data_IF_934834684080
#
_entry.id   IF_934834684080
#
_cell.length_a   1.000
_cell.length_b   1.000
_cell.length_c   1.000
_cell.angle_alpha   90.00
_cell.angle_beta   90.00
_cell.angle_gamma   90.00
#
_symmetry.space_group_name_H-M   'P 1'
#
loop_
_entity.id
_entity.type
_entity.pdbx_description
1 polymer ?
#
# COMPACT_ATOMS: atom_id res chain seq x y z
N UNK A 1 13.82 -3.86 11.37
CA UNK A 1 12.41 -3.98 11.86
C UNK A 1 11.60 -3.50 12.40
N UNK A 2 11.95 -2.72 13.47
CA UNK A 2 11.89 -2.06 14.59
C UNK A 2 10.93 -0.70 14.40
N UNK A 3 12.20 0.33 13.49
CA UNK A 3 11.96 1.46 12.97
C UNK A 3 10.43 0.91 11.89
N UNK A 4 10.66 0.28 10.92
CA UNK A 4 9.78 -0.01 9.97
C UNK A 4 8.58 -0.29 10.61
N UNK A 5 8.43 -1.03 11.77
CA UNK A 5 7.53 -1.66 12.20
C UNK A 5 6.14 -0.58 13.08
N UNK A 6 7.17 0.84 13.67
CA UNK A 6 6.92 2.11 14.01
C UNK A 6 6.23 3.01 13.25
N UNK A 7 6.54 2.89 12.07
CA UNK A 7 6.49 3.92 10.90
C UNK A 7 5.18 3.41 10.67
N UNK A 8 4.90 2.12 10.18
CA UNK A 8 3.53 1.41 9.34
C UNK A 8 2.44 1.57 10.92
N UNK A 9 2.65 1.33 12.33
CA UNK A 9 2.23 1.77 12.82
C UNK A 9 1.60 3.46 12.98
N UNK A 10 2.36 4.25 12.43
CA UNK A 10 1.67 5.42 12.87
C UNK A 10 1.16 5.73 11.77
N UNK A 11 1.45 5.49 10.60
CA UNK A 11 0.71 5.87 9.53
C UNK A 11 -0.87 5.08 8.90
N UNK A 12 -0.22 3.72 9.34
CA UNK A 12 -1.67 2.90 9.60
C UNK A 12 -3.01 4.25 10.64
N UNK A 13 -2.41 4.08 11.91
CA UNK A 13 -3.28 5.03 12.80
C UNK A 13 -3.96 6.41 12.08
N UNK A 14 -2.84 6.86 11.51
CA UNK A 14 -3.57 8.52 10.57
C UNK A 14 -4.18 7.68 9.11
N UNK A 15 -4.09 6.91 8.82
CA UNK A 15 -5.24 6.50 7.06
C UNK A 15 -6.45 5.59 8.08
N UNK A 16 -6.80 5.11 9.18
CA UNK A 16 -7.68 4.78 9.87
C UNK A 16 -8.85 6.14 9.92
N UNK A 17 -8.04 7.14 10.39
CA UNK A 17 -9.23 7.94 9.86
C UNK A 17 -9.91 9.03 9.11
N UNK A 18 -8.80 8.39 8.24
CA UNK A 18 -9.51 9.21 6.72
C UNK A 18 -10.35 7.64 5.60
N UNK A 19 -10.23 6.57 6.20
CA UNK A 19 -10.79 5.25 5.44
C UNK A 19 -11.64 4.82 6.48
N UNK A 20 -12.31 3.99 5.70
CA UNK A 20 -13.66 3.43 6.01
C UNK A 20 -12.92 1.97 5.87
N UNK A 21 -13.57 0.86 6.39
CA UNK A 21 -12.80 -0.88 5.93
C UNK A 21 -13.36 -1.33 4.14
N UNK A 22 -12.58 -1.43 3.30
CA UNK A 22 -12.58 -2.08 2.05
C UNK A 22 -12.51 -0.72 1.31
N UNK A 23 -12.32 0.81 1.84
CA UNK A 23 -12.17 1.60 0.62
C UNK A 23 -10.90 1.52 -0.03
N UNK A 24 -10.77 1.47 -1.38
CA UNK A 24 -9.25 1.59 -2.43
C UNK A 24 -8.37 2.84 -2.21
N UNK A 25 -6.70 2.21 -2.22
CA UNK A 25 -6.35 3.24 -1.56
C UNK A 25 -5.06 2.99 -2.87
N UNK A 26 -4.69 3.99 -4.10
CA UNK A 26 -3.99 3.65 -5.12
C UNK A 26 -2.53 3.98 -4.28
N UNK A 27 -1.57 3.34 -4.76
CA UNK A 27 -0.48 3.33 -4.10
C UNK A 27 0.59 3.84 -5.44
N UNK A 28 1.04 4.37 -6.07
CA UNK A 28 1.73 4.77 -7.40
C UNK A 28 3.32 5.07 -6.92
N UNK A 29 4.32 4.44 -6.64
CA UNK A 29 5.65 4.67 -6.58
C UNK A 29 6.71 3.52 -7.33
N UNK A 30 7.93 4.11 -7.12
CA UNK A 30 8.93 2.97 -7.27
C UNK A 30 9.54 2.46 -6.52
N UNK A 31 10.14 1.35 -6.40
CA UNK A 31 10.22 0.54 -5.53
C UNK A 31 11.75 1.28 -4.35
N UNK A 32 11.18 1.15 -3.53
CA UNK A 32 11.13 2.11 -2.35
C UNK A 32 11.27 1.56 -0.63
N UNK A 33 11.61 1.62 0.37
CA UNK A 33 11.20 1.27 1.50
C UNK A 33 9.68 1.70 2.32
N UNK A 34 9.54 3.55 1.74
CA UNK A 34 8.11 3.68 2.17
C UNK A 34 7.10 3.08 1.20
N UNK A 35 7.07 2.60 0.20
CA UNK A 35 6.32 1.57 -0.50
C UNK A 35 5.85 0.36 0.36
N UNK A 36 6.73 -0.50 0.97
CA UNK A 36 6.24 -0.94 1.58
C UNK A 36 5.41 -0.90 2.69
N UNK A 37 6.24 0.07 3.45
CA UNK A 37 4.92 1.26 4.42
C UNK A 37 3.70 1.42 4.19
N UNK A 38 3.36 1.92 3.46
CA UNK A 38 2.48 2.30 2.43
C UNK A 38 1.88 1.37 3.01
N UNK A 39 1.70 0.00 1.75
CA UNK A 39 1.04 -1.06 1.50
C UNK A 39 0.88 -1.24 3.09
N UNK A 40 1.81 -2.27 3.27
CA UNK A 40 0.87 -2.80 4.96
C UNK A 40 0.31 -1.86 6.14
N UNK A 41 0.83 -0.52 5.47
CA UNK A 41 -0.29 0.64 6.70
C UNK A 41 -1.48 0.40 6.13
N UNK A 42 -1.91 0.90 4.69
CA UNK A 42 -3.39 0.89 3.85
C UNK A 42 -3.58 -0.29 4.55
N UNK A 43 -3.32 -1.96 4.38
CA UNK A 43 -4.33 -3.10 4.52
C UNK A 43 -4.41 -2.92 6.34
N UNK A 44 -3.41 -2.40 7.30
CA UNK A 44 -3.66 -2.43 8.62
C UNK A 44 -4.71 -1.07 8.81
N UNK A 45 -4.93 -0.57 8.01
CA UNK A 45 -5.78 0.93 8.26
C UNK A 45 -6.91 0.15 7.95
N UNK A 46 -7.46 -0.87 7.17
CA UNK A 46 -8.51 -1.64 6.67
C UNK A 46 -8.73 -1.33 5.11
N UNK A 47 -8.01 -0.51 4.59
CA UNK A 47 -7.88 -0.57 3.50
C UNK A 47 -7.57 -1.40 2.58
N UNK A 48 -7.81 -1.00 1.07
CA UNK A 48 -7.58 -2.26 0.27
C UNK A 48 -6.63 -1.65 -0.95
N UNK A 49 -5.53 -2.20 -1.00
CA UNK A 49 -3.87 -1.00 -1.92
C UNK A 49 -4.28 -1.55 -2.92
N UNK A 50 -4.50 -0.32 -4.26
CA UNK A 50 -4.13 -0.81 -5.30
C UNK A 50 -3.21 -0.02 -6.12
N UNK A 51 -1.70 -1.27 -6.03
CA UNK A 51 -0.64 -0.70 -6.32
C UNK A 51 -0.47 -0.75 -8.02
N UNK A 52 -0.34 0.81 -8.45
CA UNK A 52 0.42 0.83 -10.10
C UNK A 52 1.78 1.12 -10.31
N UNK A 53 2.01 0.45 -11.19
CA UNK A 53 2.89 0.63 -12.12
C UNK A 53 3.33 1.88 -12.77
N UNK A 54 4.70 2.49 -12.51
CA UNK A 54 4.97 3.44 -12.78
C UNK A 54 5.27 3.84 -14.09
N UNK A 55 5.18 3.23 -15.01
CA UNK A 55 5.32 2.58 -16.82
C UNK A 55 4.47 2.54 -17.39
N UNK A 56 3.01 2.27 -16.39
CA UNK A 56 1.67 2.40 -17.27
C UNK A 56 1.43 3.47 -18.11
N UNK A 57 0.46 3.24 -19.30
CA UNK A 57 -0.42 4.41 -20.13
C UNK A 57 -0.60 5.03 -19.29
N UNK A 58 -1.28 6.48 -19.77
CA UNK A 58 -1.98 7.31 -19.57
C UNK A 58 -3.31 6.81 -19.64
N UNK A 59 -3.79 5.80 -20.70
CA UNK A 59 -5.06 5.09 -21.20
C UNK A 59 -5.59 4.19 -19.43
N UNK A 60 -4.31 3.32 -19.58
CA UNK A 60 -4.49 2.51 -18.04
C UNK A 60 -4.62 3.10 -16.66
N UNK A 61 -3.94 4.70 -16.64
CA UNK A 61 -3.93 5.14 -15.16
C UNK A 61 -5.49 5.50 -15.59
N UNK A 62 -6.05 6.13 -16.63
CA UNK A 62 -7.73 6.53 -16.29
C UNK A 62 -8.14 5.29 -16.13
N UNK A 63 -8.08 3.94 -16.83
CA UNK A 63 -9.35 2.90 -16.09
C UNK A 63 -8.91 2.67 -15.01
N UNK A 64 -8.04 2.29 -14.38
CA UNK A 64 -8.12 1.72 -13.37
C UNK A 64 -8.78 2.96 -12.32
N UNK A 65 -7.96 4.04 -12.32
CA UNK A 65 -8.31 5.15 -11.36
C UNK A 65 -9.82 4.84 -11.65
N UNK A 66 -10.78 5.23 -12.44
CA UNK A 66 -12.34 5.35 -12.49
C UNK A 66 -12.36 3.67 -12.31
N UNK A 67 -12.41 2.71 -12.35
CA UNK A 67 -13.03 1.78 -11.78
C UNK A 67 -12.83 1.21 -10.93
N UNK A 68 -11.65 1.88 -9.71
CA UNK A 68 -11.57 1.33 -8.05
C UNK A 68 -12.00 2.82 -7.34
N UNK A 69 -12.26 4.11 -8.41
CA UNK A 69 -12.83 5.20 -7.23
C UNK A 69 -11.88 5.28 -6.08
N UNK A 70 -10.73 5.32 -6.00
CA UNK A 70 -9.98 5.23 -4.59
C UNK A 70 -10.39 6.65 -3.37
N UNK A 71 -10.46 6.02 -2.37
CA UNK A 71 -10.35 7.65 -1.42
C UNK A 71 -9.11 8.01 -0.96
N UNK A 72 -8.12 7.41 -1.44
CA UNK A 72 -6.90 7.46 -0.75
C UNK A 72 -5.85 7.61 -2.63
N UNK A 73 -5.22 8.60 -2.47
CA UNK A 73 -3.60 7.90 -3.96
C UNK A 73 -2.26 8.79 -3.00
N UNK A 74 -1.51 7.33 -2.62
CA UNK A 74 -0.31 7.89 -2.34
C UNK A 74 0.85 7.85 -3.68
N UNK A 75 2.06 9.05 -3.56
CA UNK A 75 2.76 9.59 -4.69
C UNK A 75 3.35 9.11 -3.99
N UNK A 76 4.99 8.63 -5.03
CA UNK A 76 6.32 9.06 -4.62
C UNK A 76 6.91 10.74 -4.73
N UNK A 77 6.13 11.36 -5.66
CA UNK A 77 6.80 12.71 -5.72
C UNK A 77 5.93 13.14 -7.17
N UNK A 78 6.41 14.42 -7.49
CA UNK A 78 5.48 15.06 -8.39
C UNK A 78 5.40 14.28 -9.86
N UNK A 79 6.32 14.17 -10.21
CA UNK A 79 6.05 12.93 -11.75
C UNK A 79 5.31 12.16 -11.88
N UNK A 80 5.03 11.55 -10.28
CA UNK A 80 3.87 10.26 -10.35
C UNK A 80 2.89 10.52 -10.17
N UNK A 81 2.64 11.73 -9.18
CA UNK A 81 1.56 12.77 -9.00
C UNK A 81 0.71 13.41 -10.23
N UNK A 82 1.52 14.02 -11.52
CA UNK A 82 1.23 14.61 -12.42
C UNK A 82 0.48 13.39 -13.83
N UNK A 83 0.87 11.98 -13.34
CA UNK A 83 0.22 10.73 -13.99
C UNK A 83 -1.23 10.51 -14.06
N UNK A 84 -1.66 10.79 -12.92
CA UNK A 84 -2.82 10.75 -12.04
C UNK A 84 -3.96 11.39 -11.43
N UNK A 85 -2.86 13.12 -11.65
CA UNK A 85 -3.96 14.21 -11.20
C UNK A 85 -5.23 14.16 -11.87
N UNK A 86 -5.57 14.21 -12.74
CA UNK A 86 -6.56 14.53 -14.35
C UNK A 86 -7.67 13.48 -13.77
N UNK A 87 -7.34 12.27 -13.61
CA UNK A 87 -8.28 11.30 -13.24
C UNK A 87 -8.56 11.03 -11.90
N UNK A 88 -8.05 11.77 -10.95
CA UNK A 88 -8.79 11.58 -9.39
C UNK A 88 -9.73 12.60 -9.42
N UNK A 89 -10.63 12.23 -8.46
CA UNK A 89 -11.90 13.24 -7.87
C UNK A 89 -11.27 14.17 -7.11
N UNK A 90 -12.36 15.29 -6.80
CA UNK A 90 -11.72 16.16 -6.24
C UNK A 90 -12.02 16.31 -4.42
N UNK A 91 -12.67 14.70 -3.97
CA UNK A 91 -12.87 14.15 -3.03
C UNK A 91 -11.53 13.17 -2.39
N UNK A 92 -10.76 12.76 -3.74
CA UNK A 92 -9.98 11.85 -3.37
C UNK A 92 -8.88 12.45 -2.40
N UNK A 93 -8.32 11.95 -1.01
CA UNK A 93 -7.59 12.41 -0.43
C UNK A 93 -6.14 12.28 -1.39
N UNK A 94 -5.04 13.20 -1.55
CA UNK A 94 -3.62 12.72 -2.35
C UNK A 94 -2.77 12.96 -0.85
N UNK A 95 -1.47 11.83 -0.91
CA UNK A 95 -0.79 11.99 0.23
C UNK A 95 1.17 11.85 -0.44
N UNK A 96 1.76 11.91 -0.25
CA UNK A 96 3.07 12.33 -1.05
C UNK A 96 4.25 11.27 -0.02
N UNK A 97 5.22 10.47 -0.59
CA UNK A 97 6.32 10.36 -0.14
C UNK A 97 7.35 11.20 -0.11
N UNK A 98 7.39 11.69 -0.98
CA UNK A 98 8.62 12.91 -0.75
C UNK A 98 8.00 14.29 -0.79
N UNK A 99 7.95 15.45 -0.34
CA UNK A 99 7.19 16.88 0.15
C UNK A 99 7.92 17.71 -1.68
N UNK A 100 7.01 18.21 -2.14
CA UNK A 100 7.02 18.70 -3.35
C UNK A 100 5.48 19.78 -3.29
N UNK A 101 4.98 19.36 -3.00
CA UNK A 101 3.59 20.54 -2.75
C UNK A 101 3.30 20.99 -1.06
N UNK A 102 3.29 21.60 -0.71
CA UNK A 102 3.18 22.45 0.91
C UNK A 102 1.40 22.00 1.04
N UNK A 103 0.16 21.91 -0.05
CA UNK A 103 -0.93 21.34 0.31
C UNK A 103 -1.23 20.42 0.00
N UNK A 104 -0.13 19.19 -0.23
CA UNK A 104 -0.07 17.66 0.30
C UNK A 104 0.85 17.36 0.96
N UNK A 105 0.16 16.58 1.92
CA UNK A 105 0.88 16.34 3.44
C UNK A 105 2.01 15.04 2.79
N UNK A 106 2.99 15.14 3.41
CA UNK A 106 4.31 14.29 2.90
C UNK A 106 3.77 12.86 3.91
N UNK A 107 4.22 11.61 4.08
CA UNK A 107 4.47 10.52 5.22
C UNK A 107 5.54 11.41 5.88
N UNK A 108 6.53 11.59 5.97
CA UNK A 108 7.42 12.44 6.49
C UNK A 108 6.16 13.10 7.73
N UNK A 109 5.52 14.34 7.38
CA UNK A 109 4.98 15.17 8.23
C UNK A 109 3.89 14.35 9.09
N UNK A 110 3.44 13.59 8.53
CA UNK A 110 2.38 12.37 8.89
C UNK A 110 3.20 12.39 10.14
N UNK A 111 4.28 10.99 9.72
CA UNK A 111 5.08 10.81 10.69
C UNK A 111 5.79 11.56 12.19
N UNK A 112 6.53 12.49 12.04
CA UNK A 112 6.16 13.69 12.65
C UNK A 112 5.91 14.11 13.89
N UNK A 113 4.24 14.38 12.97
CA UNK A 113 3.06 14.65 13.85
C UNK A 113 2.55 13.96 14.98
N UNK A 114 3.25 12.80 15.26
CA UNK A 114 2.69 11.74 16.28
C UNK A 114 3.75 11.92 17.24
N UNK A 115 3.43 11.73 18.22
CA UNK A 115 4.67 11.84 19.91
C UNK A 115 4.61 10.09 19.80
N UNK A 116 5.97 9.81 19.83
CA UNK A 116 6.40 8.57 19.96
C UNK A 116 6.50 7.23 21.00
N UNK A 117 5.41 7.87 22.23
CA UNK A 117 5.42 6.78 23.01
C UNK A 117 3.94 5.87 23.67
N UNK A 118 2.77 6.52 22.60
CA UNK A 118 1.36 5.91 22.18
C UNK A 118 1.54 4.65 21.36
N UNK A 119 2.53 4.28 20.40
CA UNK A 119 2.06 3.72 19.22
C UNK A 119 2.20 2.58 19.54
N UNK A 120 2.78 1.57 20.47
CA UNK A 120 3.32 -0.10 19.87
C UNK A 120 1.57 -0.76 20.35
N UNK A 121 1.35 0.00 21.58
CA UNK A 121 -0.49 -0.49 21.76
C UNK A 121 -1.18 -0.87 20.85
N UNK A 122 -1.31 0.02 19.67
CA UNK A 122 -1.91 0.11 18.81
C UNK A 122 -2.17 -0.76 17.77
N UNK A 123 -1.41 -1.34 17.36
CA UNK A 123 -1.52 -2.40 16.67
C UNK A 123 -2.54 -3.42 17.01
N UNK A 124 -2.09 -3.77 18.58
CA UNK A 124 -3.01 -5.20 18.76
C UNK A 124 -4.47 -4.78 18.69
N UNK A 125 -4.62 -3.47 18.66
CA UNK A 125 -6.63 -3.37 18.82
C UNK A 125 -7.04 -3.16 17.57
N UNK A 126 -5.95 -2.93 16.29
CA UNK A 126 -6.46 -2.88 14.91
C UNK A 126 -6.68 -3.96 14.20
N UNK A 127 -5.95 -5.17 14.43
CA UNK A 127 -5.95 -6.35 14.29
C UNK A 127 -7.41 -7.19 14.35
N UNK A 128 -7.89 -6.78 14.76
CA UNK A 128 -9.26 -7.40 15.80
C UNK A 128 -10.28 -7.27 14.52
N UNK A 129 -9.84 -6.32 14.13
CA UNK A 129 -11.45 -5.69 12.94
C UNK A 129 -11.12 -6.50 11.04
N UNK A 130 -10.32 -6.89 11.33
CA UNK A 130 -9.33 -7.33 9.90
C UNK A 130 -9.48 -8.69 9.79
N UNK A 131 -10.38 -9.35 8.83
CA UNK A 131 -10.23 -11.03 9.07
C UNK A 131 -9.71 -11.49 7.78
N UNK A 132 -9.36 -12.79 7.77
CA UNK A 132 -8.62 -13.29 6.76
C UNK A 132 -9.37 -13.12 5.27
N UNK A 133 -11.28 -13.09 5.23
CA UNK A 133 -11.76 -13.03 3.99
C UNK A 133 -11.91 -12.17 3.82
N UNK A 134 -11.22 -10.79 4.11
CA UNK A 134 -11.36 -9.85 3.75
C UNK A 134 -10.62 -9.46 2.60
N UNK A 135 -10.59 -8.29 1.74
CA UNK A 135 -10.03 -8.00 0.74
C UNK A 135 -9.14 -6.93 1.20
N UNK A 136 -7.63 -7.58 0.61
CA UNK A 136 -6.32 -6.89 0.79
C UNK A 136 -5.78 -6.17 0.05
N UNK A 137 -5.45 -6.65 -1.29
CA UNK A 137 -5.19 -5.57 -2.47
C UNK A 137 -6.01 -5.88 -4.00
N UNK A 138 -6.00 -5.15 -5.06
CA UNK A 138 -6.42 -5.60 -6.14
C UNK A 138 -4.90 -4.90 -6.87
N UNK A 139 -4.81 -6.76 -7.32
CA UNK A 139 -3.82 -6.34 -8.37
C UNK A 139 -4.16 -6.28 -10.21
N UNK A 140 -4.22 -5.16 -10.79
CA UNK A 140 -4.52 -5.06 -12.32
C UNK A 140 -3.53 -5.57 -12.67
N UNK A 141 -4.35 -7.09 -13.91
CA UNK A 141 -3.32 -7.28 -15.18
C UNK A 141 -3.76 -6.57 -16.43
N UNK A 142 -2.82 -7.11 -17.22
CA UNK A 142 -3.27 -6.51 -18.80
C UNK A 142 -3.90 -8.02 -19.14
N UNK A 143 -5.31 -7.92 -19.07
CA UNK A 143 -6.33 -8.75 -19.70
C UNK A 143 -5.80 -8.97 -21.34
N UNK A 144 -6.34 -10.43 -21.51
CA UNK A 144 -6.55 -10.63 -22.88
C UNK A 144 -7.53 -10.07 -23.96
N UNK A 145 -8.45 -8.96 -23.33
CA UNK A 145 -9.50 -8.43 -23.93
C UNK A 145 -9.53 -7.11 -23.98
N UNK A 146 -8.40 -6.20 -23.69
CA UNK A 146 -7.89 -5.25 -23.76
C UNK A 146 -7.88 -4.28 -22.65
N UNK A 147 -8.49 -4.17 -21.68
CA UNK A 147 -8.70 -3.62 -20.65
C UNK A 147 -7.73 -4.31 -19.72
N UNK A 148 -7.14 -3.28 -18.18
CA UNK A 148 -6.84 -4.37 -17.49
C UNK A 148 -7.76 -5.28 -16.43
N UNK A 149 -7.27 -6.09 -16.10
CA UNK A 149 -8.89 -6.54 -14.88
C UNK A 149 -7.76 -6.84 -13.60
N UNK A 150 -8.60 -6.14 -12.53
CA UNK A 150 -8.51 -6.03 -10.88
C UNK A 150 -8.66 -7.32 -11.05
N UNK A 151 -7.37 -8.28 -10.16
CA UNK A 151 -7.68 -9.55 -9.51
C UNK A 151 -7.47 -9.20 -7.85
N UNK A 152 -8.55 -9.55 -6.77
CA UNK A 152 -8.82 -9.36 -5.86
C UNK A 152 -8.27 -10.51 -5.33
N UNK A 153 -7.46 -9.42 -4.00
CA UNK A 153 -6.41 -10.94 -3.08
C UNK A 153 -7.14 -10.80 -1.74
N UNK A 154 -7.59 -11.76 -0.95
CA UNK A 154 -7.45 -12.03 0.78
C UNK A 154 -6.60 -11.53 1.34
N UNK A 155 -6.77 -10.37 2.59
CA UNK A 155 -5.67 -11.22 3.70
C UNK A 155 -5.55 -12.66 3.74
N UNK A 156 -6.51 -13.71 3.97
CA UNK A 156 -6.02 -14.82 4.11
C UNK A 156 -5.13 -15.98 2.75
N UNK A 157 -5.75 -15.16 1.79
CA UNK A 157 -4.44 -15.83 0.32
C UNK A 157 -3.55 -15.04 0.52
N UNK A 158 -3.18 -13.81 0.53
CA UNK A 158 -1.68 -13.67 1.07
C UNK A 158 -0.84 -14.24 2.03
N UNK A 159 -1.25 -14.67 3.32
CA UNK A 159 -0.96 -15.24 4.59
C UNK A 159 -0.94 -16.73 4.50
N UNK A 160 -1.77 -17.28 3.21
CA UNK A 160 -1.44 -18.59 2.85
C UNK A 160 -0.13 -18.55 2.24
N UNK A 161 -0.21 -17.72 1.33
CA UNK A 161 0.90 -17.86 0.29
C UNK A 161 2.89 -17.55 1.36
N UNK A 162 1.81 -17.02 2.54
CA UNK A 162 3.82 -16.63 3.60
C UNK A 162 3.79 -17.98 4.49
N UNK A 163 2.98 -18.16 4.93
CA UNK A 163 2.70 -19.77 5.53
C UNK A 163 3.32 -21.35 4.37
N UNK A 164 3.03 -21.22 3.52
CA UNK A 164 3.76 -22.35 2.53
C UNK A 164 4.71 -21.48 1.93
N UNK A 165 5.46 -20.72 1.89
CA UNK A 165 6.66 -20.07 1.50
C UNK A 165 7.60 -19.89 2.89
N UNK A 166 7.27 -19.99 3.87
CA UNK A 166 8.28 -20.27 5.37
C UNK A 166 8.84 -21.52 5.30
N UNK A 167 7.86 -22.83 4.98
CA UNK A 167 8.09 -23.64 5.15
C UNK A 167 9.15 -24.29 4.07
N UNK A 168 9.40 -23.40 3.23
CA UNK A 168 10.19 -23.87 2.62
C UNK A 168 12.23 -22.77 2.60
N UNK A 169 11.16 -21.84 3.15
CA UNK A 169 12.73 -21.15 3.63
C UNK A 169 13.17 -21.73 4.58
N UNK A 170 12.69 -22.14 5.44
CA UNK A 170 13.44 -22.29 6.85
C UNK A 170 14.24 -23.56 6.85
N UNK A 171 13.85 -24.72 5.55
CA UNK A 171 15.12 -25.14 5.16
C UNK A 171 15.76 -24.87 4.50
N UNK A 172 16.04 -24.19 3.43
CA UNK A 172 17.09 -23.33 3.13
C UNK A 172 18.50 -22.54 3.66
N UNK A 173 17.56 -21.66 4.45
CA UNK A 173 17.87 -20.80 5.73
C UNK A 173 18.70 -21.63 7.24
N UNK A 174 18.47 -22.45 7.42
CA UNK A 174 18.96 -22.58 8.69
C UNK A 174 19.15 -22.57 9.79
N UNK A 175 18.96 -21.53 10.67
CA UNK A 175 19.09 -20.72 11.27
C UNK A 175 19.65 -19.80 11.41
N UNK A 176 20.13 -19.65 10.25
CA UNK A 176 21.08 -18.38 9.62
C UNK A 176 19.87 -16.66 9.50
N UNK A 177 20.21 -15.67 9.62
CA UNK A 177 19.10 -14.44 9.24
C UNK A 177 19.15 -14.22 7.70
N UNK A 178 17.96 -14.42 6.96
CA UNK A 178 18.22 -14.53 5.77
C UNK A 178 18.38 -12.97 5.26
N UNK A 179 19.16 -13.04 4.12
CA UNK A 179 18.88 -11.68 3.35
C UNK A 179 18.72 -11.60 1.62
N UNK A 180 17.42 -11.36 1.59
CA UNK A 180 16.88 -11.33 0.13
C UNK A 180 17.16 -10.03 -0.37
N UNK A 181 16.85 -10.25 -1.28
CA UNK A 181 17.62 -8.72 -2.81
C UNK A 181 16.12 -8.98 -3.75
N UNK A 182 15.38 -7.97 -3.44
CA UNK A 182 14.00 -7.62 -3.92
C UNK A 182 14.54 -6.66 -5.13
N UNK A 183 14.73 -7.17 -6.32
CA UNK A 183 15.07 -6.45 -7.65
C UNK A 183 13.28 -6.42 -8.41
N UNK A 184 12.23 -7.18 -7.93
CA UNK A 184 11.26 -7.29 -8.63
C UNK A 184 10.63 -6.01 -8.31
N UNK A 185 9.49 -5.20 -9.61
CA UNK A 185 8.18 -4.51 -8.94
C UNK A 185 7.66 -4.88 -7.84
N UNK A 186 7.54 -4.22 -6.54
CA UNK A 186 6.55 -3.94 -5.62
C UNK A 186 5.27 -4.01 -6.24
N UNK A 187 4.80 -3.25 -6.97
CA UNK A 187 3.46 -3.27 -7.09
C UNK A 187 3.09 -4.45 -8.24
N UNK A 188 4.09 -5.82 -8.03
CA UNK A 188 3.96 -6.89 -8.80
C UNK A 188 3.63 -8.22 -8.16
N UNK A 189 3.94 -8.06 -7.06
CA UNK A 189 3.28 -9.00 -5.74
C UNK A 189 2.32 -10.12 -6.01
#
# INVERSE_FOLDING_TARGET
WEQVRYKICLFSKYLSKCLSKGDRCVLLSENRPEWLIADIAIMNAGGVTVPLFTTYSEKDYEYIINDCNPKICIVSNDIQFKKIEKFISNETKVISIENFDKKIKSISDILESNPKKETINILENYNDKILRKDLACIIYTSGTTGNPKGVMLSHGGILSNCEGAQEILDILVKNEKPVFLTWLPLSHS
#
